data_IF_631529416549
#
_entry.id   IF_631529416549
#
_cell.length_a   1.000
_cell.length_b   1.000
_cell.length_c   1.000
_cell.angle_alpha   90.00
_cell.angle_beta   90.00
_cell.angle_gamma   90.00
#
_symmetry.space_group_name_H-M   'P 1'
#
loop_
_entity.id
_entity.type
_entity.pdbx_description
1 polymer ?
#
# COMPACT_ATOMS: atom_id res chain seq x y z
N UNK A 1 -11.56 -23.66 12.74
CA UNK A 1 -12.69 -22.67 12.60
C UNK A 1 -11.93 -22.41 11.20
N UNK A 2 -12.89 -21.77 9.96
CA UNK A 2 -12.31 -21.33 8.88
C UNK A 2 -11.22 -20.12 8.83
N UNK A 3 -9.69 -19.58 8.77
CA UNK A 3 -8.71 -18.67 8.25
C UNK A 3 -9.93 -17.72 7.61
N UNK A 4 -10.02 -16.82 8.38
CA UNK A 4 -10.79 -15.62 7.78
C UNK A 4 -9.33 -14.65 7.73
N UNK A 5 -9.53 -14.05 6.59
CA UNK A 5 -8.31 -13.51 6.44
C UNK A 5 -8.56 -12.23 6.55
N UNK A 6 -7.81 -11.34 7.62
CA UNK A 6 -7.63 -9.75 7.84
C UNK A 6 -6.40 -8.73 8.01
N UNK A 7 -5.45 -9.59 6.73
CA UNK A 7 -4.20 -8.86 6.27
C UNK A 7 -3.74 -9.55 5.04
N UNK A 8 -3.10 -8.63 4.51
CA UNK A 8 -1.60 -9.21 3.31
C UNK A 8 -0.69 -8.75 3.75
N UNK A 9 -0.09 -9.91 2.91
CA UNK A 9 1.35 -9.74 2.42
C UNK A 9 1.40 -8.80 1.29
N UNK A 10 3.07 -8.64 1.05
CA UNK A 10 3.25 -7.84 0.42
C UNK A 10 3.31 -8.18 -1.12
N UNK A 11 3.11 -9.84 -1.54
CA UNK A 11 2.21 -10.28 -2.62
C UNK A 11 0.95 -10.47 -2.79
N UNK A 12 -0.01 -9.94 -2.31
CA UNK A 12 -1.33 -9.96 -2.03
C UNK A 12 -1.92 -8.36 -2.50
N UNK A 13 -0.48 -7.90 -1.86
CA UNK A 13 -0.71 -6.11 -1.76
C UNK A 13 -0.44 -5.48 -3.18
N UNK A 14 0.71 -5.84 -3.85
CA UNK A 14 0.69 -5.66 -5.37
C UNK A 14 0.02 -6.64 -6.70
N UNK A 15 -0.47 -7.59 -6.04
CA UNK A 15 -1.64 -7.77 -7.15
C UNK A 15 -2.88 -7.51 -7.03
N UNK A 16 -3.50 -6.45 -5.54
CA UNK A 16 -4.56 -6.01 -5.45
C UNK A 16 -4.11 -4.98 -6.36
N UNK A 17 -3.10 -3.89 -6.45
CA UNK A 17 -2.78 -2.58 -7.49
C UNK A 17 -2.47 -2.99 -8.63
N UNK A 18 -2.33 -4.19 -9.22
CA UNK A 18 -2.63 -4.64 -10.31
C UNK A 18 -4.14 -5.02 -11.06
N UNK A 19 -4.85 -5.97 -9.94
CA UNK A 19 -6.13 -5.87 -10.01
C UNK A 19 -6.81 -4.62 -10.33
N UNK A 20 -6.94 -3.52 -9.51
CA UNK A 20 -7.69 -2.11 -9.23
C UNK A 20 -7.00 -1.21 -10.05
N UNK A 21 -5.77 -1.22 -10.88
CA UNK A 21 -5.13 -0.29 -11.75
C UNK A 21 -5.15 1.11 -11.27
N UNK A 22 -5.04 1.20 -9.51
CA UNK A 22 -5.30 2.59 -9.04
C UNK A 22 -4.59 4.05 -9.25
N UNK A 23 -5.26 5.13 -9.77
CA UNK A 23 -3.48 6.12 -10.34
C UNK A 23 -2.73 6.83 -8.96
N UNK A 24 -3.10 5.89 -7.42
CA UNK A 24 -2.51 6.18 -6.14
C UNK A 24 -2.69 5.37 -5.03
N UNK A 25 -2.13 4.76 -4.43
CA UNK A 25 -1.92 3.73 -3.40
C UNK A 25 -0.80 4.01 -2.61
N UNK A 26 -1.82 4.04 -1.19
CA UNK A 26 -0.89 4.14 -0.07
C UNK A 26 -1.05 2.98 1.17
N UNK A 27 0.34 2.15 0.84
CA UNK A 27 -0.08 1.23 2.29
C UNK A 27 -0.53 2.00 3.63
N UNK A 28 -1.12 0.99 4.45
CA UNK A 28 -1.68 1.29 5.39
C UNK A 28 -1.17 0.37 6.80
N UNK A 29 -1.67 0.62 7.64
CA UNK A 29 -1.77 -0.43 8.89
C UNK A 29 -0.06 -1.32 8.62
N UNK A 30 1.12 -1.22 8.62
CA UNK A 30 2.60 -1.92 8.51
C UNK A 30 2.58 -1.45 9.79
N UNK A 31 2.54 -0.82 11.08
CA UNK A 31 3.23 -0.57 12.12
C UNK A 31 2.41 -0.43 13.26
N UNK A 32 0.74 -0.68 13.24
CA UNK A 32 0.06 -0.46 14.38
C UNK A 32 -0.36 -1.41 14.80
N UNK A 33 0.17 -3.08 14.60
CA UNK A 33 -0.49 -3.98 15.56
C UNK A 33 0.64 -5.22 14.78
N UNK A 34 0.56 -6.13 15.87
CA UNK A 34 1.62 -7.64 15.42
C UNK A 34 1.12 -8.67 14.60
N UNK A 35 -0.01 -8.50 13.93
CA UNK A 35 -0.08 -9.17 13.36
C UNK A 35 -0.46 -9.33 11.71
N UNK A 36 0.96 -8.39 11.53
CA UNK A 36 0.82 -8.36 9.81
C UNK A 36 1.56 -9.84 9.37
N UNK A 37 1.21 -10.09 8.30
CA UNK A 37 2.40 -10.99 7.39
C UNK A 37 3.57 -10.91 7.08
N UNK A 38 3.69 -9.66 6.56
CA UNK A 38 5.38 -8.95 5.98
C UNK A 38 5.26 -7.74 6.41
N UNK A 39 6.85 -7.25 6.38
CA UNK A 39 7.01 -5.83 7.01
C UNK A 39 6.49 -5.05 5.74
N UNK A 40 6.65 -3.41 5.94
CA UNK A 40 6.77 -2.74 4.90
C UNK A 40 7.74 -2.93 3.94
N UNK A 41 8.91 -3.16 4.36
CA UNK A 41 9.98 -3.32 3.38
C UNK A 41 9.62 -4.08 2.28
N UNK A 42 9.13 -5.05 2.36
CA UNK A 42 8.55 -6.22 1.45
C UNK A 42 7.94 -5.84 0.37
N UNK A 43 6.74 -4.68 1.04
CA UNK A 43 5.73 -4.31 -0.15
C UNK A 43 6.53 -3.51 -0.78
N UNK A 44 7.63 -2.87 -0.31
CA UNK A 44 8.57 -1.72 -1.09
C UNK A 44 9.33 -2.28 -2.44
N UNK A 45 10.20 -3.61 -1.79
CA UNK A 45 10.64 -4.56 -2.67
C UNK A 45 9.80 -5.05 -3.77
N UNK A 46 8.73 -5.70 -3.73
CA UNK A 46 7.65 -5.65 -4.52
C UNK A 46 7.14 -4.71 -5.69
N UNK A 47 6.72 -3.68 -5.14
CA UNK A 47 6.63 -2.40 -6.10
C UNK A 47 7.71 -2.12 -6.63
N UNK A 48 9.05 -2.11 -5.91
CA UNK A 48 10.25 -1.83 -7.06
C UNK A 48 10.26 -2.77 -7.86
N UNK A 49 10.32 -3.92 -7.96
CA UNK A 49 10.03 -5.25 -8.95
C UNK A 49 8.82 -5.22 -10.07
N UNK A 50 7.59 -4.44 -9.93
CA UNK A 50 6.69 -3.91 -10.73
C UNK A 50 7.39 -3.05 -11.89
N UNK A 51 8.63 -1.64 -11.33
CA UNK A 51 8.96 -0.83 -12.64
C UNK A 51 8.59 0.53 -12.22
N UNK A 52 9.27 1.55 -12.63
CA UNK A 52 9.28 2.72 -11.98
C UNK A 52 7.66 3.34 -12.58
N UNK A 53 6.94 3.28 -13.52
CA UNK A 53 5.85 3.66 -13.19
C UNK A 53 4.70 3.27 -12.14
N UNK A 54 4.93 2.03 -11.16
CA UNK A 54 4.45 1.40 -10.31
C UNK A 54 4.80 2.23 -9.31
N UNK A 55 6.15 2.60 -8.70
CA UNK A 55 6.98 3.33 -8.05
C UNK A 55 6.09 4.67 -7.55
N UNK A 56 6.09 5.18 -8.62
CA UNK A 56 5.67 6.81 -8.38
C UNK A 56 3.94 6.28 -8.58
N UNK A 57 3.23 5.68 -8.42
CA UNK A 57 1.93 5.41 -7.85
C UNK A 57 1.78 4.99 -6.53
N UNK A 58 2.89 4.90 -5.59
CA UNK A 58 3.01 4.96 -4.25
C UNK A 58 2.99 5.87 -3.29
N UNK A 59 2.70 6.77 -2.26
CA UNK A 59 3.19 7.19 -1.04
C UNK A 59 3.41 6.53 -0.07
N UNK A 60 4.19 6.02 0.80
CA UNK A 60 4.56 6.29 1.75
C UNK A 60 4.04 7.03 2.94
N UNK A 61 3.26 6.94 3.70
CA UNK A 61 3.17 8.04 4.90
C UNK A 61 3.83 6.92 6.61
N UNK A 62 4.78 8.00 7.14
CA UNK A 62 5.40 7.97 8.12
C UNK A 62 4.28 8.14 9.52
N UNK A 63 4.23 7.92 10.68
CA UNK A 63 3.08 8.47 11.52
C UNK A 63 3.27 9.67 12.32
N UNK A 64 2.36 10.73 11.76
CA UNK A 64 1.98 11.70 11.92
C UNK A 64 1.93 12.69 10.46
N UNK A 65 3.10 12.11 9.41
CA UNK A 65 2.69 12.96 8.19
C UNK A 65 1.41 12.66 7.11
N UNK A 66 1.05 13.62 6.77
CA UNK A 66 -0.04 14.17 6.13
C UNK A 66 -0.35 13.75 4.66
N UNK A 67 -1.25 13.26 3.65
CA UNK A 67 -1.26 13.60 2.29
C UNK A 67 -2.45 14.63 1.99
N UNK A 68 -2.36 15.62 0.91
CA UNK A 68 -3.28 16.21 0.81
C UNK A 68 -3.66 15.75 -0.48
N UNK A 69 -5.06 15.19 -1.31
CA UNK A 69 -5.71 15.07 -1.96
C UNK A 69 -6.18 16.42 -3.20
N UNK A 70 -5.60 16.53 -4.42
CA UNK A 70 -6.43 17.45 -5.10
C UNK A 70 -7.44 17.36 -5.85
N UNK A 71 -8.52 17.59 -4.68
CA UNK A 71 -10.41 16.98 -5.54
C UNK A 71 -10.54 18.70 -5.96
N UNK A 72 -11.09 17.90 -7.65
CA UNK A 72 -11.60 18.90 -8.66
C UNK A 72 -12.57 19.76 -7.51
N UNK A 73 -11.92 21.29 -7.88
CA UNK A 73 -13.45 22.56 -7.14
C UNK A 73 -13.30 22.43 -5.83
N UNK A 74 -12.06 22.95 -5.12
CA UNK A 74 -11.67 23.23 -3.58
C UNK A 74 -11.13 24.09 -4.52
N UNK A 75 -11.77 25.43 -3.75
CA UNK A 75 -11.40 27.16 -4.45
C UNK A 75 -10.22 27.40 -3.07
#
# INVERSE_FOLDING_TARGET
>A
MPLLMVTMDAKQGVELMKLLNPDLTMPVHFDDYSVMLSPLQDFKTEVANMGEEWRDRVVYLERGEQFKFAVRGSK
#
